data_IF_619380001142
#
_entry.id   IF_619380001142
#
_cell.length_a   1.000
_cell.length_b   1.000
_cell.length_c   1.000
_cell.angle_alpha   90.00
_cell.angle_beta   90.00
_cell.angle_gamma   90.00
#
_symmetry.space_group_name_H-M   'P 1'
#
loop_
_entity.id
_entity.type
_entity.pdbx_description
1 polymer ?
#
# COMPACT_ATOMS: atom_id res chain seq x y z
N UNK A 1 5.13 24.22 16.20
CA UNK A 1 6.26 23.56 17.12
C UNK A 1 7.08 24.86 17.41
N UNK A 2 7.61 24.76 18.95
CA UNK A 2 8.52 25.62 19.38
C UNK A 2 10.31 25.57 18.68
N UNK A 3 10.57 27.18 19.17
CA UNK A 3 11.95 27.52 18.48
C UNK A 3 12.77 26.44 18.63
N UNK A 4 13.97 25.88 17.71
CA UNK A 4 14.79 25.04 17.80
C UNK A 4 14.42 23.48 17.79
N UNK A 5 12.67 23.25 18.16
CA UNK A 5 12.60 21.71 18.22
C UNK A 5 12.74 21.64 16.10
N UNK A 6 13.06 20.63 16.27
CA UNK A 6 13.02 19.45 15.09
C UNK A 6 11.66 18.73 14.82
N UNK A 7 11.16 18.20 13.53
CA UNK A 7 10.23 17.12 13.33
C UNK A 7 10.73 16.24 12.37
N UNK A 8 9.88 14.91 13.00
CA UNK A 8 10.06 13.37 12.39
C UNK A 8 8.94 13.06 12.26
N UNK A 9 9.17 12.61 10.72
CA UNK A 9 7.90 12.48 10.14
C UNK A 9 8.65 10.61 10.17
N UNK A 10 7.98 9.67 10.51
CA UNK A 10 7.60 8.45 10.38
C UNK A 10 6.81 7.60 9.67
N UNK A 11 7.03 6.46 8.66
CA UNK A 11 6.00 5.92 8.14
C UNK A 11 6.00 4.50 7.85
N UNK A 12 4.68 4.09 7.71
CA UNK A 12 4.78 2.73 7.81
C UNK A 12 5.18 2.18 6.00
N UNK A 13 6.19 1.43 5.99
CA UNK A 13 6.61 1.26 4.35
C UNK A 13 5.73 -0.25 3.76
N UNK A 14 5.14 0.92 2.47
CA UNK A 14 3.88 0.13 2.05
C UNK A 14 3.20 -0.80 2.76
N UNK A 15 2.40 -0.31 3.69
CA UNK A 15 1.79 -0.74 5.02
C UNK A 15 0.35 -1.82 3.98
N UNK A 16 -0.68 -1.33 3.10
CA UNK A 16 -1.79 -1.95 2.24
C UNK A 16 -1.11 -2.76 1.87
N UNK A 17 0.33 -3.21 0.96
CA UNK A 17 0.45 -4.22 0.31
C UNK A 17 0.97 -5.61 1.33
N UNK A 18 1.39 -4.78 2.05
CA UNK A 18 1.85 -5.77 3.45
C UNK A 18 0.59 -6.32 4.70
N UNK A 19 -0.05 -5.66 4.56
CA UNK A 19 -1.67 -5.80 5.09
C UNK A 19 -2.39 -7.11 4.05
N UNK A 20 -2.29 -6.77 2.44
CA UNK A 20 -2.06 -7.67 1.81
C UNK A 20 -1.31 -9.02 1.22
N UNK A 21 -0.21 -9.25 1.75
CA UNK A 21 -0.01 -9.97 1.46
C UNK A 21 0.56 -11.05 2.65
N UNK A 22 0.14 -10.43 4.24
CA UNK A 22 -0.18 -11.43 5.27
C UNK A 22 -1.62 -11.55 5.07
N UNK A 23 -2.65 -11.67 4.29
CA UNK A 23 -3.50 -12.37 4.37
C UNK A 23 -3.54 -13.22 3.20
N UNK A 24 -2.59 -12.96 1.86
CA UNK A 24 -2.50 -13.83 0.85
C UNK A 24 -1.50 -15.57 1.87
N UNK A 25 -0.56 -15.08 2.71
CA UNK A 25 0.17 -16.21 2.59
C UNK A 25 -0.41 -17.61 3.14
N UNK A 26 -1.40 -17.18 3.27
CA UNK A 26 -2.25 -18.53 4.03
C UNK A 26 -2.52 -19.21 2.61
N UNK A 27 -2.73 -18.52 1.78
CA UNK A 27 -3.25 -19.31 0.36
C UNK A 27 -2.11 -19.52 -0.67
N UNK A 28 -1.01 -18.81 -0.34
CA UNK A 28 0.06 -19.21 -1.64
C UNK A 28 1.71 -19.51 -0.62
N UNK A 29 1.50 -19.89 0.63
CA UNK A 29 2.77 -19.99 1.52
C UNK A 29 3.88 -19.15 1.50
N UNK A 30 3.07 -17.43 1.49
CA UNK A 30 4.31 -16.74 1.95
C UNK A 30 4.96 -16.07 0.14
N UNK A 31 4.85 -16.34 -0.85
CA UNK A 31 5.01 -16.59 -2.42
C UNK A 31 5.09 -15.01 -2.35
N UNK A 32 3.77 -14.22 -2.38
CA UNK A 32 4.03 -12.92 -2.11
C UNK A 32 4.28 -11.92 -1.17
N UNK A 33 4.77 -12.29 -0.08
CA UNK A 33 5.48 -11.79 1.03
C UNK A 33 7.15 -11.72 0.42
N UNK A 34 7.24 -12.83 -0.36
CA UNK A 34 9.04 -12.81 -0.56
C UNK A 34 8.74 -11.93 -1.57
N UNK A 35 7.98 -11.55 -2.81
CA UNK A 35 8.49 -10.65 -3.87
C UNK A 35 8.28 -9.50 -3.42
N UNK A 36 7.72 -9.38 -2.68
CA UNK A 36 7.13 -7.53 -2.00
C UNK A 36 8.71 -7.15 -0.90
N UNK A 37 8.65 -8.07 -0.28
CA UNK A 37 10.07 -7.88 0.48
C UNK A 37 11.26 -7.85 -0.35
N UNK A 38 11.45 -8.99 -1.45
CA UNK A 38 12.95 -9.24 -1.96
C UNK A 38 13.47 -9.03 -2.96
N UNK A 39 11.63 -8.58 -4.14
CA UNK A 39 11.85 -8.49 -5.44
C UNK A 39 10.99 -7.17 -5.87
N UNK A 40 10.58 -6.80 -7.03
CA UNK A 40 9.66 -5.59 -7.41
C UNK A 40 8.12 -6.18 -7.65
N UNK A 41 7.63 -5.92 -6.87
CA UNK A 41 6.12 -6.34 -7.06
C UNK A 41 5.72 -5.61 -7.73
N UNK A 42 6.04 -4.69 -8.16
CA UNK A 42 4.96 -3.82 -9.25
C UNK A 42 5.19 -3.95 -10.57
N UNK A 43 6.52 -5.05 -10.44
CA UNK A 43 6.90 -5.41 -11.76
C UNK A 43 6.58 -6.84 -12.18
N UNK A 44 5.90 -7.38 -10.65
CA UNK A 44 5.31 -8.83 -10.62
C UNK A 44 3.70 -8.22 -11.12
N UNK A 45 3.11 -7.31 -10.64
CA UNK A 45 2.21 -7.25 -10.72
C UNK A 45 1.54 -6.46 -12.52
N UNK A 46 2.59 -5.83 -13.06
CA UNK A 46 2.65 -5.92 -14.65
C UNK A 46 2.72 -7.16 -15.66
N UNK A 47 2.90 -8.12 -15.14
CA UNK A 47 2.76 -9.64 -15.34
C UNK A 47 1.77 -9.95 -14.91
N UNK A 48 1.50 -9.87 -13.96
CA UNK A 48 0.22 -10.77 -13.89
C UNK A 48 -1.11 -10.11 -14.15
N UNK A 49 -0.82 -8.42 -14.84
CA UNK A 49 -1.84 -7.83 -15.43
C UNK A 49 -2.01 -8.32 -17.05
N UNK A 50 -0.85 -9.09 -17.51
CA UNK A 50 -0.86 -9.58 -18.89
C UNK A 50 -0.27 -8.54 -19.62
N UNK A 51 0.17 -7.20 -19.27
CA UNK A 51 0.95 -6.58 -20.23
C UNK A 51 2.15 -6.88 -20.93
N UNK A 52 3.06 -7.51 -20.26
CA UNK A 52 4.21 -8.47 -20.86
C UNK A 52 4.88 -9.36 -19.95
N UNK A 53 5.94 -10.60 -20.14
CA UNK A 53 6.19 -11.47 -20.12
C UNK A 53 7.67 -10.72 -19.63
N UNK A 54 8.21 -10.19 -19.87
CA UNK A 54 9.78 -9.58 -19.95
C UNK A 54 10.06 -9.29 -18.68
N UNK A 55 11.37 -9.74 -18.55
CA UNK A 55 11.66 -9.49 -17.05
C UNK A 55 12.17 -8.32 -17.11
N UNK A 56 12.21 -7.06 -16.21
CA UNK A 56 12.59 -5.64 -16.10
C UNK A 56 13.29 -5.41 -16.51
N UNK A 57 13.94 -4.18 -17.34
CA UNK A 57 15.03 -3.19 -17.77
C UNK A 57 14.91 -2.23 -16.86
N UNK A 58 15.78 -1.53 -16.13
CA UNK A 58 15.43 -0.34 -15.19
C UNK A 58 15.66 0.74 -16.26
N UNK A 59 16.46 0.99 -17.31
CA UNK A 59 16.52 1.63 -18.24
C UNK A 59 15.75 2.24 -19.51
N UNK A 60 14.50 1.37 -19.15
CA UNK A 60 13.34 1.24 -20.70
C UNK A 60 12.40 2.05 -19.62
N UNK A 61 12.53 2.94 -20.69
CA UNK A 61 11.53 4.13 -20.11
C UNK A 61 10.11 3.35 -20.19
N UNK A 62 9.65 2.40 -21.26
CA UNK A 62 8.11 1.57 -21.10
C UNK A 62 8.09 0.71 -19.96
N UNK A 63 9.13 0.34 -19.71
CA UNK A 63 9.39 -0.74 -18.58
C UNK A 63 8.68 -0.07 -17.10
N UNK A 64 9.25 1.61 -16.90
CA UNK A 64 9.06 2.40 -16.55
C UNK A 64 7.52 3.05 -15.81
N UNK A 65 6.90 3.08 -17.23
CA UNK A 65 5.86 3.61 -17.35
C UNK A 65 4.66 2.54 -17.30
N UNK A 66 5.14 1.09 -17.59
CA UNK A 66 4.01 -0.20 -17.42
C UNK A 66 4.41 -0.41 -15.33
N UNK A 67 5.17 -0.04 -15.12
CA UNK A 67 5.50 -0.22 -13.32
C UNK A 67 4.66 0.77 -12.93
N UNK A 68 5.04 1.58 -12.77
CA UNK A 68 4.04 3.17 -12.42
C UNK A 68 2.47 2.52 -12.73
N UNK A 69 1.79 2.04 -13.64
CA UNK A 69 0.30 1.90 -14.05
C UNK A 69 0.03 0.86 -13.29
N UNK A 70 1.07 -0.10 -12.79
CA UNK A 70 0.71 -1.28 -12.36
C UNK A 70 0.66 -1.20 -10.43
N UNK A 71 1.52 -0.14 -10.42
CA UNK A 71 1.29 0.73 -9.31
C UNK A 71 -0.04 1.74 -8.84
N UNK A 72 -0.43 2.42 -10.05
CA UNK A 72 -1.70 2.87 -9.62
C UNK A 72 -3.00 1.94 -9.76
N UNK A 73 -2.38 0.93 -10.58
CA UNK A 73 -3.88 -0.24 -10.64
C UNK A 73 -3.99 -1.28 -9.69
N UNK A 74 -2.92 -1.61 -8.88
CA UNK A 74 -3.10 -2.62 -7.45
C UNK A 74 -3.64 -1.79 -6.53
N UNK A 75 -3.59 -0.40 -5.98
CA UNK A 75 -4.05 0.68 -5.07
C UNK A 75 -5.55 0.38 -5.60
N UNK A 76 -5.86 0.89 -6.69
CA UNK A 76 -7.20 1.28 -6.90
C UNK A 76 -7.84 0.13 -6.94
N UNK A 77 -7.06 -1.62 -7.82
CA UNK A 77 -7.92 -3.01 -6.95
C UNK A 77 -8.05 -2.84 -5.89
N UNK A 78 -7.03 -2.72 -4.83
CA UNK A 78 -7.58 -2.64 -3.85
C UNK A 78 -9.08 -1.70 -2.79
N UNK A 79 -8.48 -0.72 -3.44
CA UNK A 79 -9.79 0.38 -2.79
C UNK A 79 -11.10 0.03 -3.52
N UNK A 80 -11.21 -1.18 -4.40
CA UNK A 80 -12.71 -1.59 -5.06
C UNK A 80 -13.36 -0.60 -6.53
N UNK A 81 -12.12 -0.63 -7.27
CA UNK A 81 -12.43 0.55 -8.41
C UNK A 81 -13.11 -0.06 -9.63
N UNK A 82 -14.09 0.25 -10.07
CA UNK A 82 -15.14 -0.19 -11.02
C UNK A 82 -14.55 -0.52 -11.94
N UNK A 83 -14.86 -1.29 -13.11
CA UNK A 83 -14.54 -1.43 -14.21
C UNK A 83 -14.12 -0.23 -15.16
N UNK A 84 -14.65 0.12 -15.18
CA UNK A 84 -14.54 1.95 -16.07
C UNK A 84 -13.05 2.32 -15.75
N UNK A 85 -12.98 2.92 -14.67
CA UNK A 85 -12.02 3.31 -14.03
C UNK A 85 -10.72 2.29 -13.59
N UNK A 86 -10.36 1.28 -13.89
CA UNK A 86 -9.46 0.32 -14.25
C UNK A 86 -9.15 0.53 -15.84
N UNK A 87 -10.12 0.59 -16.80
CA UNK A 87 -10.08 0.98 -17.98
C UNK A 87 -9.15 2.40 -18.24
N UNK A 88 -9.75 3.25 -17.62
CA UNK A 88 -9.15 4.60 -17.49
C UNK A 88 -7.60 4.41 -16.96
N UNK A 89 -7.28 4.23 -16.32
CA UNK A 89 -5.67 3.61 -15.88
C UNK A 89 -4.85 3.17 -17.02
N UNK A 90 -5.51 2.19 -17.32
CA UNK A 90 -4.80 1.12 -18.70
C UNK A 90 -4.76 2.57 -19.66
N UNK A 91 -5.81 2.69 -20.47
CA UNK A 91 -5.83 3.95 -20.99
C UNK A 91 -4.63 5.32 -21.20
N UNK A 92 -4.69 5.57 -19.50
CA UNK A 92 -3.92 6.60 -19.05
C UNK A 92 -2.60 5.62 -19.13
N UNK A 93 -1.85 5.05 -19.30
CA UNK A 93 -0.52 4.43 -19.65
C UNK A 93 -0.71 4.24 -20.96
N UNK A 94 -1.43 3.65 -22.18
CA UNK A 94 -1.81 4.60 -23.59
C UNK A 94 -1.34 6.36 -23.92
N UNK A 95 -1.90 6.80 -23.25
CA UNK A 95 -1.68 8.38 -23.33
C UNK A 95 -0.58 9.25 -23.03
N UNK A 96 -0.16 8.37 -22.03
CA UNK A 96 1.76 8.48 -21.26
C UNK A 96 2.40 8.06 -22.48
N UNK A 97 2.39 6.90 -22.59
CA UNK A 97 3.27 6.01 -23.94
C UNK A 97 3.16 6.93 -25.14
N UNK A 98 1.96 7.40 -25.66
CA UNK A 98 2.10 8.32 -26.83
C UNK A 98 2.46 9.56 -26.67
N UNK A 99 2.33 10.47 -25.70
CA UNK A 99 2.91 11.58 -25.49
C UNK A 99 5.01 11.61 -25.24
N UNK A 100 5.44 10.20 -24.98
CA UNK A 100 6.63 10.36 -24.53
C UNK A 100 7.45 9.71 -26.14
N UNK A 101 6.36 9.41 -27.57
CA UNK A 101 7.17 8.82 -28.21
C UNK A 101 7.43 7.11 -27.97
N UNK A 102 6.94 6.82 -27.15
CA UNK A 102 6.77 5.48 -27.06
C UNK A 102 5.75 4.21 -27.53
N UNK A 103 6.44 2.76 -27.56
CA UNK A 103 5.50 1.96 -28.33
C UNK A 103 4.37 2.05 -27.70
N UNK A 104 2.85 2.13 -27.82
CA UNK A 104 1.97 1.90 -26.93
C UNK A 104 0.60 1.12 -27.64
N UNK A 105 0.83 0.83 -28.94
CA UNK A 105 0.20 -0.01 -29.62
C UNK A 105 -0.06 -1.54 -29.10
N UNK A 106 1.04 -2.16 -28.44
CA UNK A 106 0.48 -3.45 -27.61
C UNK A 106 -0.64 -3.41 -26.96
N UNK A 107 -0.73 -1.71 -26.17
CA UNK A 107 -1.49 -1.82 -25.18
C UNK A 107 -2.69 -1.51 -25.67
N UNK A 108 -3.13 -0.83 -27.06
CA UNK A 108 -4.46 -0.91 -27.71
C UNK A 108 -4.33 -2.18 -28.23
N UNK A 109 -3.95 -3.26 -29.05
CA UNK A 109 -4.66 -4.23 -29.15
C UNK A 109 -4.82 -5.23 -28.01
N UNK A 110 -3.82 -5.57 -26.85
CA UNK A 110 -4.28 -6.09 -26.15
C UNK A 110 -5.64 -5.74 -24.95
N UNK A 111 -6.13 -4.53 -25.00
CA UNK A 111 -7.21 -3.80 -24.13
C UNK A 111 -8.11 -3.27 -24.59
N UNK A 112 -7.58 -2.62 -25.70
CA UNK A 112 -8.86 -1.63 -26.90
C UNK A 112 -9.21 -2.29 -28.22
N UNK A 113 -9.03 -3.48 -28.24
CA UNK A 113 -8.91 -3.86 -29.66
C UNK A 113 -8.42 -2.89 -30.80
N UNK A 114 -7.60 -2.31 -30.49
CA UNK A 114 -6.53 -1.43 -31.49
C UNK A 114 -7.66 -0.04 -31.79
N UNK A 115 -8.67 0.14 -30.68
CA UNK A 115 -8.84 1.70 -30.79
C UNK A 115 -8.18 2.60 -30.16
N UNK A 116 -7.79 3.60 -30.88
CA UNK A 116 -7.15 5.17 -30.51
C UNK A 116 -7.76 5.77 -29.19
N UNK A 117 -9.50 5.71 -29.50
CA UNK A 117 -10.36 6.37 -28.99
C UNK A 117 -11.41 5.62 -28.33
N UNK A 118 -10.97 5.19 -27.04
CA UNK A 118 -12.10 3.95 -26.36
C UNK A 118 -13.04 4.57 -25.81
N UNK A 119 -14.87 4.57 -25.97
CA UNK A 119 -15.85 4.80 -25.37
C UNK A 119 -15.82 4.30 -23.95
N UNK A 120 -17.11 4.75 -23.06
CA UNK A 120 -17.20 4.30 -22.00
C UNK A 120 -17.13 2.51 -21.64
N UNK A 121 -17.71 1.67 -22.72
CA UNK A 121 -18.00 0.61 -22.73
C UNK A 121 -16.86 -0.26 -23.18
N UNK A 122 -15.75 0.46 -24.34
CA UNK A 122 -14.43 0.29 -24.27
C UNK A 122 -13.73 0.00 -23.00
N UNK A 123 -13.46 1.15 -22.55
CA UNK A 123 -12.90 1.50 -21.14
C UNK A 123 -13.53 0.09 -19.65
N UNK A 124 -14.85 0.33 -19.74
CA UNK A 124 -15.52 -1.00 -18.75
C UNK A 124 -14.92 -2.21 -19.81
N UNK A 125 -14.86 -2.94 -20.81
CA UNK A 125 -14.70 -3.70 -21.16
C UNK A 125 -12.82 -4.57 -20.99
N UNK A 126 -12.29 -3.23 -21.26
CA UNK A 126 -10.57 -3.47 -20.81
C UNK A 126 -10.05 -3.46 -19.31
N UNK A 127 -11.20 -2.47 -18.30
CA UNK A 127 -10.78 -2.74 -16.91
C UNK A 127 -11.08 -4.27 -16.34
N UNK A 128 -12.54 -4.84 -16.95
CA UNK A 128 -13.32 -6.14 -17.06
C UNK A 128 -11.86 -7.03 -17.16
N UNK A 129 -11.64 -7.07 -18.53
CA UNK A 129 -10.92 -7.96 -19.21
C UNK A 129 -9.89 -8.05 -17.88
N UNK A 130 -9.03 -7.10 -17.57
CA UNK A 130 -7.32 -6.63 -16.83
C UNK A 130 -7.81 -7.63 -15.41
N UNK A 131 -8.61 -7.63 -14.53
CA UNK A 131 -8.74 -7.80 -13.37
C UNK A 131 -9.06 -9.42 -13.73
N UNK A 132 -9.96 -9.50 -14.56
CA UNK A 132 -9.82 -11.00 -14.97
C UNK A 132 -8.65 -11.82 -14.81
N UNK A 133 -7.89 -11.26 -15.69
CA UNK A 133 -6.79 -11.32 -16.09
C UNK A 133 -5.94 -11.72 -14.92
N UNK A 134 -5.74 -10.52 -14.00
CA UNK A 134 -4.79 -10.61 -12.82
C UNK A 134 -5.24 -11.40 -11.85
N UNK A 135 -6.53 -11.79 -12.00
CA UNK A 135 -6.94 -12.84 -10.98
C UNK A 135 -6.55 -14.02 -11.28
N UNK A 136 -6.40 -14.30 -12.43
CA UNK A 136 -6.20 -15.60 -13.30
C UNK A 136 -5.23 -15.94 -12.73
N UNK A 137 -4.07 -14.81 -13.09
CA UNK A 137 -2.57 -14.59 -13.02
C UNK A 137 -2.33 -14.85 -10.96
N UNK A 138 -3.28 -14.47 -10.53
CA UNK A 138 -2.78 -14.24 -8.80
C UNK A 138 -4.11 -15.07 -8.12
N UNK A 139 -3.37 -16.58 -8.38
CA UNK A 139 -4.79 -17.70 -7.92
C UNK A 139 -5.03 -17.09 -6.19
N UNK A 140 -3.96 -17.06 -5.37
CA UNK A 140 -4.18 -16.85 -4.04
C UNK A 140 -4.83 -15.16 -3.23
N UNK A 141 -4.59 -14.69 -4.53
CA UNK A 141 -5.10 -13.22 -4.20
C UNK A 141 -7.32 -13.48 -5.15
N UNK A 142 -7.42 -14.11 -5.81
CA UNK A 142 -8.59 -15.00 -6.19
C UNK A 142 -9.10 -15.15 -4.99
N UNK A 143 -8.44 -15.99 -4.47
CA UNK A 143 -9.24 -17.32 -3.16
C UNK A 143 -9.75 -15.96 -1.81
N UNK A 144 -8.38 -15.51 -1.63
CA UNK A 144 -8.72 -14.60 -0.88
C UNK A 144 -10.07 -13.24 -1.10
N UNK A 145 -9.80 -13.08 -2.02
CA UNK A 145 -11.22 -12.25 -2.58
C UNK A 145 -12.58 -12.47 -2.58
N UNK A 146 -12.55 -14.06 -2.88
CA UNK A 146 -13.83 -14.49 -2.76
C UNK A 146 -14.31 -15.03 -1.12
N UNK A 147 -13.31 -15.45 -0.42
CA UNK A 147 -13.15 -15.68 1.09
C UNK A 147 -14.02 -14.52 1.61
N UNK A 148 -13.63 -13.06 1.17
CA UNK A 148 -13.92 -12.06 1.95
C UNK A 148 -15.00 -11.55 1.44
N UNK A 149 -15.31 -11.78 0.10
CA UNK A 149 -17.21 -11.59 -0.70
C UNK A 149 -17.52 -12.42 0.67
N UNK A 150 -17.36 -13.59 0.64
CA UNK A 150 -18.81 -14.69 1.37
C UNK A 150 -18.47 -14.51 2.78
N UNK A 151 -17.44 -13.69 3.85
CA UNK A 151 -17.61 -13.37 4.94
C UNK A 151 -18.44 -12.12 5.01
N UNK A 152 -18.49 -11.33 4.02
CA UNK A 152 -19.00 -9.95 3.70
C UNK A 152 -20.64 -10.24 3.54
N UNK A 153 -21.19 -11.47 3.58
CA UNK A 153 -22.46 -11.52 3.24
C UNK A 153 -23.10 -11.83 4.79
N UNK A 154 -22.65 -12.46 5.50
CA UNK A 154 -22.54 -12.16 7.27
C UNK A 154 -22.90 -10.48 7.87
N UNK A 155 -22.33 -9.10 6.95
CA UNK A 155 -22.54 -8.20 7.35
C UNK A 155 -21.05 -7.92 7.87
N UNK A 156 -20.56 -8.64 8.21
CA UNK A 156 -19.30 -8.03 8.82
C UNK A 156 -17.96 -9.23 8.46
N UNK A 157 -16.89 -8.97 8.66
CA UNK A 157 -15.60 -9.31 8.89
C UNK A 157 -14.66 -9.53 10.21
N UNK A 158 -14.29 -10.44 10.40
CA UNK A 158 -13.24 -10.52 11.68
C UNK A 158 -12.25 -9.86 11.66
N UNK A 159 -11.47 -8.83 12.15
CA UNK A 159 -10.47 -7.82 12.06
C UNK A 159 -9.47 -9.38 12.86
N UNK A 160 -8.39 -8.20 13.02
CA UNK A 160 -6.61 -8.77 13.38
C UNK A 160 -6.61 -9.14 15.23
N UNK A 161 -7.75 -8.33 15.70
CA UNK A 161 -7.95 -7.93 17.06
C UNK A 161 -9.25 -8.86 17.04
N UNK A 162 -9.63 -9.71 16.68
CA UNK A 162 -11.11 -10.52 16.45
C UNK A 162 -12.43 -9.73 16.48
N UNK A 163 -12.25 -8.19 16.38
CA UNK A 163 -13.84 -7.77 16.49
C UNK A 163 -14.36 -7.40 14.81
N UNK A 164 -15.77 -7.55 15.04
CA UNK A 164 -16.19 -7.07 13.77
C UNK A 164 -16.35 -6.08 13.64
N UNK A 165 -15.58 -6.26 12.06
CA UNK A 165 -15.55 -5.10 11.33
C UNK A 165 -16.77 -4.85 10.22
N UNK A 166 -17.78 -4.27 10.42
CA UNK A 166 -18.84 -3.58 9.94
C UNK A 166 -18.95 -3.64 7.96
N UNK A 167 -19.54 -4.43 7.45
CA UNK A 167 -19.34 -4.41 5.57
C UNK A 167 -20.30 -3.89 5.04
N UNK A 168 -20.15 -2.20 4.63
CA UNK A 168 -21.77 -2.34 4.12
C UNK A 168 -21.69 -2.82 2.11
N UNK A 169 -21.06 -3.14 2.13
CA UNK A 169 -20.72 -3.63 0.56
C UNK A 169 -19.86 -4.52 0.42
N UNK A 170 -20.45 -5.62 -0.30
CA UNK A 170 -19.18 -6.84 -0.88
C UNK A 170 -18.08 -6.38 -1.58
N UNK A 171 -18.55 -5.05 -2.26
CA UNK A 171 -17.27 -4.70 -3.48
C UNK A 171 -16.02 -4.31 -2.66
N UNK A 172 -16.40 -3.54 -1.78
CA UNK A 172 -15.49 -2.96 -0.79
C UNK A 172 -14.96 -3.61 0.45
N UNK A 173 -15.33 -5.23 0.81
CA UNK A 173 -15.11 -5.96 1.15
C UNK A 173 -13.44 -6.20 1.85
N UNK A 174 -12.42 -6.33 0.66
CA UNK A 174 -11.16 -6.28 0.65
C UNK A 174 -10.66 -5.04 1.14
N UNK A 175 -11.45 -3.58 0.63
CA UNK A 175 -10.60 -2.54 1.61
C UNK A 175 -10.91 -2.54 2.69
N UNK A 176 -12.24 -2.84 3.26
CA UNK A 176 -12.44 -2.84 4.87
C UNK A 176 -11.43 -3.38 5.71
N UNK A 177 -11.33 -5.00 5.22
CA UNK A 177 -10.35 -5.87 5.88
C UNK A 177 -8.74 -5.34 5.78
N UNK A 178 -8.09 -4.88 4.91
CA UNK A 178 -6.70 -4.08 4.81
C UNK A 178 -7.01 -3.11 5.37
N UNK A 179 -7.81 -1.85 5.63
CA UNK A 179 -7.74 -0.75 5.93
C UNK A 179 -7.84 -1.03 7.70
N UNK A 180 -8.49 -1.57 7.62
CA UNK A 180 -8.90 -2.50 9.26
C UNK A 180 -7.57 -2.87 9.90
N UNK A 181 -7.18 -3.76 9.20
CA UNK A 181 -5.37 -4.36 9.58
C UNK A 181 -4.57 -3.38 9.96
N UNK A 182 -4.39 -2.36 8.91
CA UNK A 182 -3.68 -1.42 8.78
C UNK A 182 -3.66 -0.23 9.79
N UNK A 183 -4.89 0.37 10.10
CA UNK A 183 -5.23 1.42 11.44
C UNK A 183 -5.32 0.10 12.87
N UNK A 184 -5.38 -1.06 12.84
CA UNK A 184 -4.73 -1.43 14.10
C UNK A 184 -3.24 -1.63 14.36
N UNK A 185 -2.83 -1.71 12.85
CA UNK A 185 -1.15 -2.01 13.56
C UNK A 185 -0.39 -0.39 13.66
N UNK A 186 -1.16 0.44 12.82
CA UNK A 186 -1.10 1.69 12.74
C UNK A 186 -1.00 2.51 14.66
N UNK A 187 -1.97 2.03 14.89
CA UNK A 187 -2.47 2.29 16.49
C UNK A 187 -1.63 2.09 17.53
N UNK A 188 -1.75 0.73 17.58
CA UNK A 188 -0.48 -0.56 18.43
C UNK A 188 1.17 0.15 18.21
N UNK A 189 1.58 0.42 16.98
CA UNK A 189 2.92 1.20 16.80
C UNK A 189 2.99 2.08 17.46
N UNK A 190 2.24 3.40 17.80
CA UNK A 190 1.73 4.82 18.05
C UNK A 190 1.81 4.14 19.86
N UNK A 191 1.16 3.34 20.27
CA UNK A 191 1.34 2.88 22.01
C UNK A 191 2.83 2.27 22.04
N UNK A 192 3.22 1.49 21.37
CA UNK A 192 4.43 0.98 21.17
C UNK A 192 5.50 1.95 21.26
N UNK A 193 5.34 2.61 20.38
CA UNK A 193 6.35 4.02 19.70
C UNK A 193 6.40 4.96 21.98
N UNK A 194 5.26 5.24 22.00
CA UNK A 194 5.33 6.30 23.64
C UNK A 194 5.75 5.59 24.53
N UNK A 195 5.54 4.41 24.91
CA UNK A 195 6.13 3.31 25.59
C UNK A 195 7.39 3.20 25.32
N UNK A 196 7.91 3.15 24.40
CA UNK A 196 9.31 2.99 24.36
C UNK A 196 10.34 4.08 24.58
N UNK A 197 9.59 5.47 24.33
CA UNK A 197 10.34 6.60 24.33
C UNK A 197 10.07 6.66 25.70
N UNK A 198 9.21 6.34 26.64
CA UNK A 198 9.52 6.81 27.76
C UNK A 198 10.09 5.84 28.98
N UNK A 199 9.91 4.35 28.48
CA UNK A 199 10.78 4.19 29.21
C UNK A 199 12.47 4.05 28.94
N UNK A 200 13.11 4.61 27.74
CA UNK A 200 14.29 5.08 27.42
C UNK A 200 14.25 6.68 28.12
N UNK A 201 13.48 7.26 29.05
CA UNK A 201 13.83 8.18 29.94
C UNK A 201 13.02 9.10 29.44
N UNK A 202 12.44 9.29 28.34
CA UNK A 202 11.86 10.46 27.72
C UNK A 202 10.54 11.13 27.61
N UNK A 203 10.06 12.35 28.21
CA UNK A 203 9.10 12.78 28.40
C UNK A 203 8.35 13.47 27.48
N UNK A 204 7.28 13.15 27.27
CA UNK A 204 6.34 13.01 26.72
C UNK A 204 5.64 14.80 26.95
N UNK A 205 5.59 15.52 25.58
CA UNK A 205 4.36 17.09 25.63
C UNK A 205 5.55 17.97 25.43
N UNK A 206 5.12 19.45 25.09
CA UNK A 206 5.66 20.20 24.81
C UNK A 206 6.65 20.97 25.68
N UNK A 207 6.74 20.65 27.31
CA UNK A 207 7.70 21.57 28.30
C UNK A 207 8.31 19.72 28.03
N UNK A 208 7.91 18.41 27.35
CA UNK A 208 9.00 17.53 27.76
C UNK A 208 10.33 17.19 26.88
N UNK A 209 10.44 15.77 26.03
CA UNK A 209 11.22 15.86 25.06
C UNK A 209 10.70 16.07 23.60
N UNK A 210 9.73 15.21 23.96
CA UNK A 210 9.19 14.96 22.02
C UNK A 210 7.40 15.54 23.10
N UNK A 211 7.00 15.86 21.16
CA UNK A 211 5.38 15.49 21.17
C UNK A 211 4.59 15.11 19.96
N UNK A 212 3.97 14.25 19.64
CA UNK A 212 3.16 14.18 19.39
C UNK A 212 2.41 15.46 18.31
N UNK A 213 2.49 15.29 17.19
CA UNK A 213 1.53 16.34 16.13
C UNK A 213 0.86 16.49 15.13
N UNK A 214 0.89 15.23 14.40
CA UNK A 214 -0.28 14.71 13.61
C UNK A 214 0.39 13.25 13.22
N UNK A 215 -1.21 12.60 12.87
CA UNK A 215 -0.77 11.62 12.33
C UNK A 215 -1.89 11.30 11.22
N UNK A 216 -1.65 10.89 10.05
CA UNK A 216 -1.87 11.15 9.11
C UNK A 216 -2.00 9.88 7.91
N UNK A 217 -3.10 8.93 8.00
CA UNK A 217 -3.43 7.96 6.94
C UNK A 217 -1.83 6.71 8.18
N UNK A 218 -0.69 6.34 7.48
CA UNK A 218 0.15 5.45 7.61
C UNK A 218 1.29 5.94 8.59
N UNK A 219 1.39 7.50 8.43
CA UNK A 219 2.69 9.03 8.96
C UNK A 219 2.48 9.44 9.82
N UNK A 220 2.97 9.67 11.02
CA UNK A 220 3.32 10.26 12.48
C UNK A 220 4.06 11.42 12.30
N UNK A 221 3.54 12.45 12.58
CA UNK A 221 4.91 13.10 12.71
C UNK A 221 5.24 13.80 14.23
N UNK A 222 6.36 13.98 14.45
CA UNK A 222 6.59 13.54 16.24
C UNK A 222 7.55 14.79 16.16
N UNK A 223 7.11 15.80 17.08
CA UNK A 223 8.26 17.21 17.31
C UNK A 223 9.03 16.87 18.79
N UNK A 224 10.41 17.16 18.30
CA UNK A 224 11.80 16.66 19.10
C UNK A 224 12.28 18.16 19.71
N UNK A 225 12.89 18.38 21.07
CA UNK A 225 13.29 19.12 21.48
C UNK A 225 14.69 19.61 21.05
N UNK A 226 15.70 18.97 20.41
CA UNK A 226 16.56 18.80 19.98
C UNK A 226 17.19 17.58 18.81
N UNK A 227 18.38 17.84 18.19
CA UNK A 227 18.89 16.51 17.08
C UNK A 227 19.07 14.99 17.60
N UNK A 228 19.82 15.45 19.08
CA UNK A 228 19.73 13.87 20.26
C UNK A 228 18.19 13.14 20.02
N UNK A 229 17.52 13.83 20.66
CA UNK A 229 16.10 13.13 20.64
C UNK A 229 15.60 13.00 19.22
N UNK A 230 15.32 14.09 18.19
CA UNK A 230 15.15 13.30 17.11
C UNK A 230 15.70 11.95 16.42
N UNK A 231 16.95 11.53 16.78
CA UNK A 231 17.81 9.98 16.66
C UNK A 231 17.03 9.41 17.16
N UNK A 232 16.57 9.38 18.22
CA UNK A 232 15.97 8.12 19.37
C UNK A 232 14.89 8.18 18.91
N UNK A 233 14.35 8.85 18.79
CA UNK A 233 12.79 8.61 18.51
C UNK A 233 12.34 8.10 16.82
N UNK A 234 13.37 8.68 15.69
CA UNK A 234 13.52 8.45 14.89
C UNK A 234 13.74 6.24 14.92
N UNK A 235 14.74 6.16 15.78
CA UNK A 235 14.87 4.79 15.67
C UNK A 235 13.90 3.94 16.59
N UNK A 236 13.66 4.66 17.46
CA UNK A 236 12.14 3.69 18.31
C UNK A 236 11.39 3.87 16.85
N UNK A 237 10.58 4.78 16.46
CA UNK A 237 9.41 4.58 15.50
C UNK A 237 9.63 4.06 14.28
N UNK A 238 10.71 3.54 13.52
CA UNK A 238 11.31 2.10 12.69
C UNK A 238 11.03 1.01 13.47
N UNK A 239 11.60 0.59 14.89
CA UNK A 239 11.76 -0.32 15.24
C UNK A 239 10.31 -0.82 15.64
N UNK A 240 9.43 0.27 16.46
CA UNK A 240 7.95 -0.17 16.63
C UNK A 240 6.93 -0.44 15.95
N UNK A 241 7.43 0.02 14.16
CA UNK A 241 6.26 -0.50 13.37
C UNK A 241 6.33 -2.24 13.05
N UNK A 242 7.61 -2.71 13.23
CA UNK A 242 8.11 -3.95 13.47
C UNK A 242 7.23 -4.65 14.20
N UNK A 243 7.49 -4.20 15.78
CA UNK A 243 7.09 -4.88 16.92
C UNK A 243 5.69 -4.92 17.14
N UNK A 244 4.85 -3.75 16.28
CA UNK A 244 3.49 -3.94 15.93
C UNK A 244 3.25 -4.69 14.95
N UNK A 245 3.42 -5.04 14.13
CA UNK A 245 3.37 -6.37 13.44
C UNK A 245 3.27 -7.37 14.01
N UNK A 246 4.56 -7.96 14.63
CA UNK A 246 4.41 -9.06 15.60
C UNK A 246 3.24 -9.23 16.32
N UNK A 247 2.96 -8.10 16.97
CA UNK A 247 1.83 -8.06 18.32
C UNK A 247 0.18 -8.82 17.67
N UNK A 248 0.34 -8.98 16.21
CA UNK A 248 -0.90 -9.08 15.69
C UNK A 248 -0.50 -10.29 14.89
N UNK A 249 0.59 -11.01 15.03
CA UNK A 249 1.22 -12.19 14.39
C UNK A 249 1.07 -12.07 12.67
N UNK A 250 1.70 -10.60 12.19
CA UNK A 250 1.95 -10.33 10.75
C UNK A 250 2.35 -11.42 10.14
N UNK A 251 2.19 -12.07 9.31
CA UNK A 251 2.99 -13.27 8.33
C UNK A 251 4.03 -12.40 6.95
N UNK A 252 3.63 -11.06 6.46
CA UNK A 252 4.79 -10.01 6.26
C UNK A 252 5.31 -9.29 7.33
N UNK A 253 6.70 -8.94 7.38
CA UNK A 253 7.12 -7.89 8.45
C UNK A 253 6.39 -7.01 7.91
N UNK A 254 6.20 -6.36 9.21
CA UNK A 254 5.75 -4.47 9.25
C UNK A 254 7.40 -3.51 9.41
N UNK A 255 7.71 -2.58 8.45
CA UNK A 255 8.21 -2.15 8.34
C UNK A 255 8.25 -0.70 8.17
N UNK A 256 9.03 0.63 8.85
CA UNK A 256 8.84 2.00 8.71
C UNK A 256 10.27 2.87 8.21
N UNK A 257 9.96 3.47 8.04
CA UNK A 257 10.74 4.70 7.66
C UNK A 257 10.71 5.99 8.44
N UNK A 258 11.99 6.91 8.45
CA UNK A 258 11.60 7.97 9.32
C UNK A 258 12.78 8.66 8.69
N UNK A 259 12.27 10.36 8.24
CA UNK A 259 13.11 11.96 8.25
C UNK A 259 13.12 12.45 9.07
N UNK A 260 14.17 13.35 8.90
CA UNK A 260 14.32 14.53 10.19
C UNK A 260 14.57 15.89 9.37
N UNK A 261 13.60 16.35 9.75
CA UNK A 261 13.64 17.80 9.30
C UNK A 261 12.84 19.36 10.12
N UNK A 262 13.33 20.27 9.34
CA UNK A 262 12.42 21.64 10.24
C UNK A 262 10.79 21.60 10.18
N UNK A 263 10.78 21.25 9.12
CA UNK A 263 8.74 21.31 8.88
C UNK A 263 8.24 20.00 8.01
N UNK A 264 6.91 19.63 7.94
CA UNK A 264 6.45 18.36 7.60
C UNK A 264 6.97 18.09 5.81
N UNK A 265 7.04 19.53 5.09
CA UNK A 265 7.36 19.18 3.45
C UNK A 265 8.82 18.19 3.32
N UNK A 266 9.67 18.46 4.68
CA UNK A 266 10.91 17.94 4.59
C UNK A 266 10.67 16.42 5.17
N UNK A 267 9.87 16.47 6.17
CA UNK A 267 9.80 14.76 6.70
C UNK A 267 8.35 13.91 5.81
N UNK A 268 8.27 14.50 4.96
CA UNK A 268 6.88 13.61 3.87
C UNK A 268 7.86 12.89 2.68
#
# INVERSE_FOLDING_TARGET
MPLGWLLVGADASGLELRCLAHFMARYDGGKYVDILLNGDIHWANVQAMGITSEKRDDHNTLHKLYRDGAKTFIYAFLYGAGDEKVGTIVFGMVAKAKALGLDYQHLLDVFFNGQDNPDEEALKAAGKKLKATFLRKTPALKKLVKAVKEAAKRGHLVGLDGRHVHVKSAHAALNYLLQGAGALACKQWLVFLDDELQARGLKHGWDGDYAFCAWVHDEVQIACRNEAIAVIVREAAEACVAKAGEAFNFRCPLAGESKMGLNWAETH
#
